data_IF_606669612574
#
_entry.id   IF_606669612574
#
_cell.length_a   1.000
_cell.length_b   1.000
_cell.length_c   1.000
_cell.angle_alpha   90.00
_cell.angle_beta   90.00
_cell.angle_gamma   90.00
#
_symmetry.space_group_name_H-M   'P 1'
#
loop_
_entity.id
_entity.type
_entity.pdbx_description
1 polymer ?
#
# COMPACT_ATOMS: atom_id res chain seq x y z
N UNK A 1 15.28 4.66 -22.74
CA UNK A 1 13.99 3.76 -22.88
C UNK A 1 14.33 2.03 -22.10
N UNK A 2 12.86 1.87 -21.46
CA UNK A 2 13.11 0.66 -19.95
C UNK A 2 13.97 1.73 -18.83
N UNK A 3 13.56 1.53 -17.82
CA UNK A 3 12.01 1.09 -16.85
C UNK A 3 11.26 1.47 -15.87
N UNK A 4 10.23 2.45 -16.46
CA UNK A 4 10.15 3.36 -14.96
C UNK A 4 8.56 1.97 -14.87
N UNK A 5 9.04 0.52 -14.43
CA UNK A 5 8.34 0.27 -13.35
C UNK A 5 8.57 -0.29 -11.96
N UNK A 6 7.35 0.38 -11.03
CA UNK A 6 8.13 0.50 -9.35
C UNK A 6 8.76 -1.08 -9.75
N UNK A 7 9.79 -1.34 -9.40
CA UNK A 7 10.05 -3.16 -8.79
C UNK A 7 8.90 -3.35 -7.36
N UNK A 8 7.83 -4.14 -8.01
CA UNK A 8 6.92 -4.59 -7.06
C UNK A 8 7.47 -5.21 -5.80
N UNK A 9 7.49 -4.68 -4.78
CA UNK A 9 8.36 -4.74 -3.39
C UNK A 9 8.96 -3.39 -2.86
N UNK A 10 9.19 -2.18 -3.84
CA UNK A 10 9.40 -1.12 -3.45
C UNK A 10 8.48 0.42 -3.70
N UNK A 11 7.56 0.64 -3.06
CA UNK A 11 6.68 1.82 -3.46
C UNK A 11 5.31 1.77 -3.61
N UNK A 12 4.49 2.17 -3.97
CA UNK A 12 3.05 2.27 -3.22
C UNK A 12 2.20 1.85 -4.71
N UNK A 13 0.85 0.92 -4.11
CA UNK A 13 -0.18 0.38 -4.70
C UNK A 13 -1.52 0.82 -4.34
N UNK A 14 -2.18 1.22 -5.32
CA UNK A 14 -4.03 0.92 -5.11
C UNK A 14 -4.63 -0.80 -5.35
N UNK A 15 -5.01 -1.08 -4.04
CA UNK A 15 -5.40 -2.43 -4.48
C UNK A 15 -7.00 -2.31 -5.08
N UNK A 16 -7.68 -1.08 -5.02
CA UNK A 16 -9.10 -1.04 -5.44
C UNK A 16 -9.30 -0.57 -7.14
N UNK A 17 -8.17 -0.02 -7.47
CA UNK A 17 -7.99 0.54 -8.94
C UNK A 17 -6.83 -0.39 -9.64
N UNK A 18 -5.96 -1.53 -9.21
CA UNK A 18 -5.30 -1.93 -9.10
C UNK A 18 -4.29 -1.30 -10.57
N UNK A 19 -3.63 -0.25 -9.96
CA UNK A 19 -2.74 0.14 -10.16
C UNK A 19 -1.64 0.90 -9.36
N UNK A 20 -0.52 1.25 -10.23
CA UNK A 20 0.59 1.87 -9.04
C UNK A 20 0.04 3.65 -8.88
N UNK A 21 0.44 3.64 -7.72
CA UNK A 21 0.47 4.91 -6.83
C UNK A 21 1.93 5.19 -7.11
N UNK A 22 1.95 6.38 -8.22
CA UNK A 22 3.10 7.20 -8.59
C UNK A 22 3.90 8.10 -7.49
N UNK A 23 5.12 7.83 -7.32
CA UNK A 23 5.93 8.68 -6.00
C UNK A 23 5.63 10.03 -5.60
N UNK A 24 5.43 10.88 -6.56
CA UNK A 24 4.49 12.38 -6.32
C UNK A 24 3.08 12.37 -6.10
N UNK A 25 2.37 11.05 -6.08
CA UNK A 25 1.30 11.15 -5.57
C UNK A 25 1.31 10.80 -4.38
N UNK A 26 2.34 9.88 -3.55
CA UNK A 26 2.26 8.73 -2.79
C UNK A 26 1.56 9.74 -1.11
N UNK A 27 2.22 10.82 -1.03
CA UNK A 27 2.13 11.85 -0.11
C UNK A 27 0.73 12.56 -0.32
N UNK A 28 -0.09 12.82 -1.50
CA UNK A 28 -1.52 12.85 -1.47
C UNK A 28 -2.58 11.89 -0.90
N UNK A 29 -1.96 10.64 -2.04
CA UNK A 29 -2.91 9.45 -1.44
C UNK A 29 -2.83 8.90 -0.23
N UNK A 30 -1.77 9.19 1.02
CA UNK A 30 -1.83 8.89 2.02
C UNK A 30 -1.98 9.89 3.25
N UNK A 31 -2.21 11.02 2.12
CA UNK A 31 -2.40 12.35 3.68
C UNK A 31 -1.40 12.73 4.16
N UNK A 32 -0.23 12.26 3.49
CA UNK A 32 1.18 12.42 4.03
C UNK A 32 1.48 14.36 4.31
N UNK A 33 1.24 14.78 3.87
CA UNK A 33 1.34 16.21 3.19
C UNK A 33 1.32 16.79 4.26
N UNK A 34 3.10 17.52 4.80
CA UNK A 34 2.80 17.97 5.80
C UNK A 34 2.19 19.75 5.49
N UNK A 35 1.48 20.19 6.36
CA UNK A 35 0.50 21.54 6.40
C UNK A 35 0.81 22.58 7.77
N UNK A 36 1.02 23.89 7.50
CA UNK A 36 0.61 24.45 8.71
C UNK A 36 -0.47 24.80 9.65
N UNK A 37 -1.65 24.07 9.21
CA UNK A 37 -2.63 24.05 9.94
C UNK A 37 -2.39 24.18 11.67
N UNK A 38 -2.00 22.71 11.97
CA UNK A 38 -1.51 22.58 13.13
C UNK A 38 0.31 22.48 13.78
N UNK A 39 0.55 23.52 13.42
CA UNK A 39 2.25 23.21 13.26
C UNK A 39 2.91 23.40 14.61
N UNK A 40 4.19 22.89 15.01
CA UNK A 40 4.83 22.48 16.21
C UNK A 40 5.49 23.60 15.86
N UNK A 41 5.62 24.70 17.02
CA UNK A 41 6.64 25.72 16.89
C UNK A 41 7.28 26.00 16.04
N UNK A 42 6.37 26.44 14.37
CA UNK A 42 6.22 26.64 12.98
C UNK A 42 6.84 26.13 12.20
N UNK A 43 7.21 24.68 12.46
CA UNK A 43 7.07 23.24 11.75
C UNK A 43 5.95 23.07 11.28
N UNK A 44 5.32 22.90 10.00
CA UNK A 44 4.81 21.62 9.73
C UNK A 44 4.37 20.51 10.21
N UNK A 45 3.32 20.08 10.11
CA UNK A 45 2.48 18.75 10.81
C UNK A 45 2.04 17.82 10.09
N UNK A 46 2.44 17.07 9.82
CA UNK A 46 1.62 15.81 9.40
C UNK A 46 -0.04 15.62 9.49
N UNK A 47 -1.32 16.55 9.27
CA UNK A 47 -2.79 16.14 9.73
C UNK A 47 -2.97 14.83 9.90
N UNK A 48 -4.12 14.60 11.02
CA UNK A 48 -4.75 13.30 10.76
C UNK A 48 -5.30 13.23 9.64
N UNK A 49 -5.46 11.58 8.82
CA UNK A 49 -5.97 11.06 8.11
C UNK A 49 -7.48 11.42 8.25
N UNK A 50 -7.98 11.91 7.12
CA UNK A 50 -9.14 12.44 6.39
C UNK A 50 -10.19 11.22 6.12
N UNK A 51 -10.01 10.21 4.92
CA UNK A 51 -9.67 9.15 4.04
C UNK A 51 -10.09 7.93 5.08
N UNK A 52 -11.55 7.97 5.79
CA UNK A 52 -11.57 6.49 6.81
C UNK A 52 -12.00 5.43 5.54
N UNK A 53 -12.17 5.59 4.50
CA UNK A 53 -12.44 4.58 3.44
C UNK A 53 -11.47 3.71 3.57
N UNK A 54 -10.29 3.89 3.42
CA UNK A 54 -9.30 3.18 2.73
C UNK A 54 -8.47 2.99 3.66
N UNK A 55 -7.76 2.01 4.23
CA UNK A 55 -6.82 1.68 4.83
C UNK A 55 -5.58 1.36 3.79
N UNK A 56 -4.09 1.95 4.56
CA UNK A 56 -2.89 1.66 4.16
C UNK A 56 -2.26 0.53 5.01
N UNK A 57 -1.36 -0.26 4.04
CA UNK A 57 -1.25 -1.25 4.39
C UNK A 57 0.77 -1.89 3.96
N UNK A 58 1.39 -1.88 4.93
CA UNK A 58 2.67 -2.15 4.52
C UNK A 58 3.08 -3.68 4.57
N UNK A 59 3.40 -4.11 3.30
CA UNK A 59 3.92 -5.55 3.00
C UNK A 59 5.11 -6.17 2.13
N UNK A 60 6.24 -6.12 2.56
CA UNK A 60 7.04 -6.66 1.24
C UNK A 60 7.73 -5.91 0.63
N UNK A 61 8.00 -3.99 1.77
CA UNK A 61 8.37 -3.44 1.16
C UNK A 61 7.82 -2.04 -0.12
N UNK A 62 6.11 -2.51 0.05
CA UNK A 62 5.25 -1.82 -0.34
C UNK A 62 4.12 -1.35 0.35
N UNK A 63 3.83 -0.47 0.26
CA UNK A 63 2.25 0.40 0.85
C UNK A 63 1.43 0.49 -0.09
N UNK A 64 -0.05 -0.60 0.39
CA UNK A 64 -0.78 -0.88 -0.47
C UNK A 64 -1.89 -0.25 0.23
N UNK A 65 -2.78 0.93 -0.73
CA UNK A 65 -3.75 1.35 -0.43
C UNK A 65 -5.05 0.23 -1.04
N UNK A 66 -6.03 0.46 -0.20
CA UNK A 66 -7.77 -0.26 -0.18
C UNK A 66 -8.48 -0.05 1.09
N UNK A 67 -9.78 -0.30 0.24
CA UNK A 67 -10.95 -0.03 0.80
C UNK A 67 -11.41 -0.93 1.69
N UNK A 68 -11.23 -0.49 3.19
CA UNK A 68 -11.38 -1.09 4.22
C UNK A 68 -12.20 -0.86 5.49
N UNK A 69 -13.01 -1.32 6.24
CA UNK A 69 -13.70 -0.55 7.25
C UNK A 69 -13.51 -1.64 8.71
N UNK A 70 -13.75 -0.77 9.91
CA UNK A 70 -13.22 -1.52 11.18
C UNK A 70 -13.99 -2.63 11.03
N UNK A 71 -15.53 -2.71 10.66
CA UNK A 71 -16.07 -4.19 10.81
C UNK A 71 -15.84 -4.82 10.03
N UNK A 72 -15.05 -5.01 8.79
CA UNK A 72 -14.32 -5.86 8.17
C UNK A 72 -13.71 -7.10 8.69
N UNK A 73 -13.68 -8.20 8.46
CA UNK A 73 -12.79 -9.34 9.05
C UNK A 73 -11.74 -9.12 8.67
N UNK A 74 -10.65 -9.67 9.47
CA UNK A 74 -9.33 -9.92 9.32
C UNK A 74 -9.24 -10.84 7.44
N UNK A 75 -9.68 -11.82 7.29
CA UNK A 75 -9.84 -12.15 5.98
C UNK A 75 -10.17 -12.12 4.91
N UNK A 76 -11.23 -10.59 4.91
CA UNK A 76 -11.91 -10.00 4.37
C UNK A 76 -10.98 -8.86 3.46
N UNK A 77 -10.36 -8.32 4.61
CA UNK A 77 -9.13 -7.68 3.44
C UNK A 77 -8.01 -8.30 3.22
N UNK A 78 -7.28 -9.01 4.17
CA UNK A 78 -6.23 -10.24 3.45
C UNK A 78 -6.54 -10.40 1.97
N UNK A 79 -7.91 -11.11 1.83
CA UNK A 79 -8.31 -11.02 0.23
C UNK A 79 -8.58 -9.99 -0.80
N UNK A 80 -8.68 -8.50 -0.16
CA UNK A 80 -8.85 -7.77 -0.98
C UNK A 80 -7.44 -7.06 -1.06
N UNK A 81 -6.37 -7.31 0.09
CA UNK A 81 -4.78 -7.05 -0.51
C UNK A 81 -4.06 -8.26 -1.83
N UNK A 82 -4.52 -9.12 -1.32
CA UNK A 82 -3.53 -10.41 -2.16
C UNK A 82 -4.31 -10.30 -3.43
N UNK A 83 -5.71 -10.40 -3.46
CA UNK A 83 -6.31 -10.41 -5.12
C UNK A 83 -5.89 -8.58 -5.57
N UNK A 84 -6.35 -7.72 -4.94
CA UNK A 84 -5.82 -6.68 -5.48
C UNK A 84 -4.58 -5.94 -5.78
N UNK A 85 -3.54 -6.65 -5.38
CA UNK A 85 -2.27 -5.98 -5.86
C UNK A 85 -1.05 -7.15 -5.22
N UNK A 86 -1.39 -7.61 -3.98
CA UNK A 86 -0.41 -8.53 -3.44
C UNK A 86 0.51 -9.58 -4.48
N UNK A 87 -0.82 -10.69 -4.51
CA UNK A 87 -0.31 -11.29 -5.96
C UNK A 87 0.93 -11.17 -6.93
N UNK A 88 0.34 -10.13 -7.48
CA UNK A 88 1.30 -9.81 -8.57
C UNK A 88 2.58 -9.34 -8.37
N UNK A 89 3.04 -9.02 -6.77
CA UNK A 89 4.40 -8.68 -6.48
C UNK A 89 5.05 -9.70 -6.46
N UNK A 90 5.26 -11.28 -6.68
CA UNK A 90 5.53 -12.13 -6.53
C UNK A 90 6.31 -12.54 -7.83
N UNK A 91 7.71 -13.06 -8.00
CA UNK A 91 8.41 -13.10 -8.86
C UNK A 91 7.99 -14.42 -9.42
N UNK A 92 8.35 -14.43 -10.63
CA UNK A 92 7.75 -15.90 -11.17
C UNK A 92 8.46 -17.39 -10.68
N UNK A 93 7.89 -17.92 -10.47
CA UNK A 93 8.52 -19.74 -10.12
C UNK A 93 9.83 -20.03 -11.02
N UNK A 94 10.91 -19.98 -10.02
CA UNK A 94 12.61 -20.43 -10.59
C UNK A 94 13.13 -18.83 -10.14
N UNK A 95 12.56 -17.76 -10.44
CA UNK A 95 13.39 -16.40 -10.12
C UNK A 95 13.82 -15.75 -8.88
N UNK A 96 13.04 -16.58 -7.74
CA UNK A 96 13.05 -15.96 -5.82
C UNK A 96 13.96 -17.08 -5.77
N UNK A 97 14.82 -16.60 -4.76
CA UNK A 97 15.35 -17.26 -3.66
C UNK A 97 14.15 -17.24 -2.55
N UNK A 98 13.57 -16.51 -2.03
CA UNK A 98 12.53 -16.99 -1.12
C UNK A 98 11.20 -16.91 -1.84
N UNK A 99 10.61 -17.84 -1.10
CA UNK A 99 9.01 -18.26 -1.16
C UNK A 99 8.52 -16.85 -1.05
N UNK A 100 7.85 -16.49 -2.13
CA UNK A 100 6.61 -15.40 -1.75
C UNK A 100 5.39 -15.83 -1.52
N UNK A 101 4.80 -14.72 -1.26
CA UNK A 101 3.46 -14.95 -1.00
C UNK A 101 2.30 -15.31 -1.97
N UNK A 102 2.36 -16.66 -1.43
CA UNK A 102 1.44 -17.64 -2.73
C UNK A 102 -0.08 -17.23 -2.44
N UNK A 103 -0.83 -16.83 -1.34
CA UNK A 103 -2.37 -17.09 -0.53
C UNK A 103 -2.30 -15.63 0.16
N UNK A 104 -3.46 -15.31 0.14
CA UNK A 104 -4.01 -14.57 1.32
C UNK A 104 -3.80 -14.76 2.66
N UNK A 105 -3.87 -16.29 2.80
CA UNK A 105 -3.15 -16.76 4.10
C UNK A 105 -1.60 -16.37 4.45
N UNK A 106 -0.51 -16.66 3.50
CA UNK A 106 0.57 -16.45 3.75
C UNK A 106 0.83 -14.69 4.14
N UNK A 107 -0.28 -14.03 4.37
CA UNK A 107 -0.37 -12.42 4.80
C UNK A 107 -0.40 -12.61 6.24
N UNK A 108 1.11 -12.67 6.72
CA UNK A 108 1.24 -12.77 8.17
C UNK A 108 0.55 -11.73 8.77
N UNK A 109 0.32 -11.70 10.04
CA UNK A 109 -0.19 -10.68 11.06
C UNK A 109 1.29 -10.07 11.63
#
# INVERSE_FOLDING_TARGET
MADAGVSLGKGAWDCDNNCEIPPEKEAEVFEEVPTMEHNFEGIPTVPPHKDLDHMAFFCGGCRYRVTAYPDWTVEKVKRALFDGGIARSNKPEGRSATPGIRSWQDLVR
#
